data_IF_798509244227
#
_entry.id   IF_798509244227
#
_cell.length_a   1.000
_cell.length_b   1.000
_cell.length_c   1.000
_cell.angle_alpha   90.00
_cell.angle_beta   90.00
_cell.angle_gamma   90.00
#
_symmetry.space_group_name_H-M   'P 1'
#
loop_
_entity.id
_entity.type
_entity.pdbx_description
1 polymer ?
#
# COMPACT_ATOMS: atom_id res chain seq x y z
N UNK A 1 23.48 16.57 -5.01
CA UNK A 1 23.58 15.57 -4.59
C UNK A 1 22.36 14.90 -4.21
N UNK A 2 20.52 14.90 -4.18
CA UNK A 2 19.75 15.44 -3.61
C UNK A 2 19.38 13.76 -3.00
N UNK A 3 19.72 13.37 -1.71
CA UNK A 3 19.37 12.19 -0.91
C UNK A 3 18.60 12.43 -0.10
N UNK A 4 17.74 13.27 -0.21
CA UNK A 4 17.10 14.15 1.23
C UNK A 4 15.58 14.23 0.21
N UNK A 5 15.24 14.08 -1.07
CA UNK A 5 13.98 14.56 -1.67
C UNK A 5 12.55 13.79 -0.87
N UNK A 6 12.89 12.82 -0.16
CA UNK A 6 11.33 12.28 0.23
C UNK A 6 11.55 13.08 2.00
N UNK A 7 12.40 13.34 2.33
CA UNK A 7 12.78 13.55 4.38
C UNK A 7 11.98 14.41 4.58
N UNK A 8 11.14 15.37 3.80
CA UNK A 8 10.61 16.70 4.03
C UNK A 8 8.94 16.49 4.08
N UNK A 9 9.53 15.29 2.84
CA UNK A 9 7.27 14.50 3.50
C UNK A 9 6.97 14.32 4.72
N UNK A 10 5.27 14.64 4.86
CA UNK A 10 4.87 14.29 6.03
C UNK A 10 3.93 13.01 5.68
N UNK A 11 4.35 11.99 6.47
CA UNK A 11 3.09 10.55 6.40
C UNK A 11 2.83 11.22 7.62
N UNK A 12 0.74 11.04 6.99
CA UNK A 12 0.21 10.95 8.09
C UNK A 12 -0.99 10.13 8.00
N UNK A 13 -1.98 9.66 8.71
CA UNK A 13 -3.31 8.76 8.38
C UNK A 13 -3.76 9.69 7.36
N UNK A 14 -4.49 8.78 6.41
CA UNK A 14 -5.42 9.24 5.31
C UNK A 14 -6.92 9.79 6.40
N UNK A 15 -7.62 10.93 5.05
CA UNK A 15 -9.04 11.34 5.45
C UNK A 15 -9.51 10.98 4.28
N UNK A 16 -11.10 10.77 4.36
CA UNK A 16 -11.93 10.54 3.63
C UNK A 16 -11.93 11.43 2.64
N UNK A 17 -11.62 13.11 2.42
CA UNK A 17 -11.00 13.76 1.53
C UNK A 17 -10.32 13.62 0.30
N UNK A 18 -9.16 12.67 1.23
CA UNK A 18 -7.78 12.58 0.04
C UNK A 18 -8.34 12.20 -1.00
N UNK A 19 -9.40 10.99 -1.01
CA UNK A 19 -9.48 10.35 -2.08
C UNK A 19 -9.70 11.16 -3.20
N UNK A 20 -9.91 12.39 -3.73
CA UNK A 20 -10.14 13.40 -4.92
C UNK A 20 -8.55 13.60 -5.08
N UNK A 21 -7.61 13.95 -4.38
CA UNK A 21 -6.44 14.02 -4.50
C UNK A 21 -6.04 12.78 -5.09
N UNK A 22 -6.22 11.65 -4.71
CA UNK A 22 -5.87 10.44 -5.06
C UNK A 22 -6.08 10.22 -6.38
N UNK A 23 -7.32 10.32 -6.88
CA UNK A 23 -7.99 9.80 -8.16
C UNK A 23 -7.24 11.09 -9.20
N UNK A 24 -7.37 12.14 -8.78
CA UNK A 24 -6.40 12.86 -9.47
C UNK A 24 -5.44 12.75 -10.41
N UNK A 25 -4.49 11.50 -9.65
CA UNK A 25 -3.17 11.61 -10.20
C UNK A 25 -3.26 10.19 -10.74
N UNK A 26 -3.97 9.24 -9.82
CA UNK A 26 -3.72 7.97 -9.90
C UNK A 26 -3.43 7.05 -11.57
N UNK A 27 -4.55 7.65 -12.80
CA UNK A 27 -4.08 7.36 -13.92
C UNK A 27 -3.05 7.78 -14.44
N UNK A 28 -2.48 8.80 -13.80
CA UNK A 28 -1.03 9.84 -14.55
C UNK A 28 0.45 8.67 -13.96
N UNK A 29 -0.07 8.72 -12.32
CA UNK A 29 0.64 7.80 -11.83
C UNK A 29 1.53 5.98 -12.75
N UNK A 30 0.48 5.54 -12.97
CA UNK A 30 0.42 4.15 -13.40
C UNK A 30 0.63 4.39 -14.80
N UNK A 31 0.45 5.45 -15.95
CA UNK A 31 0.19 5.52 -17.26
C UNK A 31 -0.89 4.75 -18.01
N UNK A 32 -1.92 4.65 -17.46
CA UNK A 32 -3.04 3.73 -18.02
C UNK A 32 -4.41 4.22 -17.01
N UNK A 33 -5.21 4.10 -17.42
CA UNK A 33 -6.54 4.09 -16.26
C UNK A 33 -6.33 3.07 -15.77
N UNK A 34 -7.15 3.24 -14.09
CA UNK A 34 -7.21 2.25 -12.82
C UNK A 34 -8.14 2.98 -12.28
N UNK A 35 -8.36 4.34 -12.26
CA UNK A 35 -9.30 4.87 -11.21
C UNK A 35 -10.48 4.14 -10.79
N UNK A 36 -10.79 3.28 -11.52
CA UNK A 36 -12.11 2.64 -11.52
C UNK A 36 -11.63 1.22 -10.38
N UNK A 37 -10.92 0.84 -10.38
CA UNK A 37 -10.27 -0.11 -9.55
C UNK A 37 -9.84 0.43 -7.73
N UNK A 38 -9.73 1.79 -7.65
CA UNK A 38 -10.07 2.19 -6.19
C UNK A 38 -11.46 3.14 -6.28
N UNK A 39 -12.68 2.61 -5.95
CA UNK A 39 -13.24 2.81 -5.35
C UNK A 39 -13.65 3.78 -4.24
N UNK A 40 -14.20 5.06 -3.75
CA UNK A 40 -14.53 6.13 -3.34
C UNK A 40 -15.02 4.82 -1.65
N UNK A 41 -14.99 4.04 -1.54
CA UNK A 41 -15.26 3.24 -0.39
C UNK A 41 -14.14 3.02 0.40
N UNK A 42 -13.14 2.82 0.20
CA UNK A 42 -11.96 2.99 0.45
C UNK A 42 -11.48 3.79 1.33
N UNK A 43 -11.78 4.70 1.12
CA UNK A 43 -11.29 6.26 1.69
C UNK A 43 -12.54 6.77 3.22
N UNK A 44 -13.81 6.10 2.15
CA UNK A 44 -14.83 6.29 2.90
C UNK A 44 -14.99 5.51 4.79
N UNK A 45 -14.12 3.93 4.22
CA UNK A 45 -14.63 3.28 5.40
C UNK A 45 -13.24 2.75 5.69
N UNK A 46 -11.93 2.79 4.99
CA UNK A 46 -10.88 2.04 5.36
C UNK A 46 -9.56 3.42 5.22
N UNK A 47 -9.87 4.55 5.56
CA UNK A 47 -9.15 5.73 6.05
C UNK A 47 -7.97 5.47 6.80
N UNK A 48 -8.79 5.30 7.88
CA UNK A 48 -7.81 5.07 9.69
C UNK A 48 -6.70 4.36 9.26
N UNK A 49 -6.70 2.91 8.66
CA UNK A 49 -5.34 2.24 8.40
C UNK A 49 -4.61 2.66 6.60
N UNK A 50 -4.98 3.90 6.37
CA UNK A 50 -4.35 3.86 5.18
C UNK A 50 -4.00 5.11 5.39
N UNK A 51 -2.29 5.39 4.56
CA UNK A 51 -1.75 6.51 4.72
C UNK A 51 -1.69 7.13 3.23
N UNK A 52 -1.19 8.59 3.57
CA UNK A 52 -0.56 9.63 2.38
C UNK A 52 0.63 10.14 3.20
N UNK A 53 1.57 10.44 2.09
CA UNK A 53 2.91 11.53 2.07
C UNK A 53 2.10 12.26 1.23
N UNK A 54 2.76 13.91 1.89
CA UNK A 54 2.62 15.03 1.41
C UNK A 54 3.75 15.97 1.68
N UNK A 55 3.81 16.63 0.38
CA UNK A 55 4.93 17.70 0.48
C UNK A 55 4.32 18.73 1.13
N UNK A 56 5.38 19.60 2.07
CA UNK A 56 4.83 20.91 3.06
C UNK A 56 4.46 21.87 2.22
N UNK A 57 3.55 22.35 0.81
CA UNK A 57 2.74 22.71 0.38
C UNK A 57 1.38 22.03 0.03
N UNK A 58 1.48 20.74 0.79
CA UNK A 58 -0.07 20.09 0.70
C UNK A 58 0.07 19.11 -0.07
N UNK A 59 0.91 19.20 -1.72
CA UNK A 59 0.80 18.20 -2.68
C UNK A 59 1.16 16.84 -2.17
N UNK A 60 0.44 15.37 -2.94
CA UNK A 60 0.08 14.33 -2.62
C UNK A 60 1.84 13.70 -3.12
N UNK A 61 2.41 13.41 -2.33
CA UNK A 61 3.90 12.63 -3.08
C UNK A 61 3.74 10.93 -2.69
N UNK A 62 2.62 10.58 -2.84
CA UNK A 62 2.30 8.89 -2.32
C UNK A 62 1.49 8.64 -1.15
N UNK A 63 0.82 7.55 -1.28
CA UNK A 63 -0.38 7.18 -0.90
C UNK A 63 -0.11 5.16 -0.62
N UNK A 64 -0.93 5.21 0.70
CA UNK A 64 -0.69 3.70 0.66
C UNK A 64 -2.50 3.35 1.44
N UNK A 65 -3.12 2.79 0.70
CA UNK A 65 -4.86 2.08 0.81
C UNK A 65 -4.67 0.62 1.65
N UNK A 66 -5.31 0.76 2.64
CA UNK A 66 -5.31 -0.85 3.34
C UNK A 66 -6.28 -0.80 4.49
N UNK A 67 -6.65 -2.15 4.84
CA UNK A 67 -7.76 -2.01 5.81
C UNK A 67 -7.46 -3.62 7.06
N UNK A 68 -7.47 -3.41 7.92
CA UNK A 68 -7.59 -4.85 8.86
C UNK A 68 -8.77 -5.66 8.64
N UNK A 69 -9.04 -6.85 8.28
CA UNK A 69 -9.78 -7.69 7.94
C UNK A 69 -10.74 -7.93 9.02
N UNK A 70 -11.94 -7.86 9.05
CA UNK A 70 -13.33 -8.00 9.81
C UNK A 70 -13.30 -9.70 9.81
N UNK A 71 -12.97 -10.27 8.75
CA UNK A 71 -13.43 -11.92 8.30
C UNK A 71 -12.49 -12.46 9.46
N UNK A 72 -10.72 -11.56 9.09
CA UNK A 72 -9.87 -12.84 9.50
C UNK A 72 -8.62 -12.13 10.29
N UNK A 73 -9.21 -12.05 11.80
CA UNK A 73 -8.49 -11.36 12.79
C UNK A 73 -7.18 -11.37 12.66
N UNK A 74 -6.78 -12.15 12.14
CA UNK A 74 -4.92 -12.56 12.32
C UNK A 74 -4.42 -11.42 10.87
N UNK A 75 -5.45 -10.87 10.01
CA UNK A 75 -5.00 -10.81 8.72
C UNK A 75 -4.83 -9.12 8.47
N UNK A 76 -4.07 -8.40 7.83
CA UNK A 76 -4.49 -7.03 7.24
C UNK A 76 -3.77 -6.86 5.86
N UNK A 77 -4.81 -5.93 4.97
CA UNK A 77 -4.96 -6.03 3.41
C UNK A 77 -3.86 -4.87 2.94
N UNK A 78 -3.07 -5.10 2.29
CA UNK A 78 -2.75 -3.61 1.39
C UNK A 78 -3.59 -3.93 0.02
N UNK A 79 -4.42 -2.96 -0.07
CA UNK A 79 -5.26 -2.93 -1.84
C UNK A 79 -4.17 -2.31 -2.75
N UNK A 80 -3.79 -0.94 -2.28
CA UNK A 80 -3.46 -0.03 -3.40
C UNK A 80 -2.17 0.72 -2.63
N UNK A 81 -0.28 1.04 -3.37
CA UNK A 81 0.31 1.63 -3.04
C UNK A 81 0.80 2.76 -4.27
N UNK A 82 0.97 4.38 -4.27
CA UNK A 82 1.20 5.14 -5.13
C UNK A 82 1.81 5.80 -4.98
N UNK A 83 3.22 6.08 -5.33
CA UNK A 83 4.09 6.78 -5.15
C UNK A 83 4.28 7.89 -6.07
N UNK A 84 4.65 9.24 -6.69
CA UNK A 84 4.68 9.76 -7.74
C UNK A 84 6.15 9.21 -8.06
N UNK A 85 5.90 9.47 -9.52
CA UNK A 85 6.90 9.34 -10.39
C UNK A 85 8.50 9.69 -10.34
N UNK A 86 8.18 11.12 -10.10
CA UNK A 86 9.33 11.66 -9.50
C UNK A 86 10.23 11.25 -8.08
N UNK A 87 9.66 10.45 -7.85
CA UNK A 87 9.78 10.15 -5.78
C UNK A 87 10.29 8.60 -5.66
N UNK A 88 10.48 7.66 -7.57
CA UNK A 88 10.81 6.80 -7.44
C UNK A 88 12.07 6.08 -6.68
N UNK A 89 12.10 5.32 -6.36
CA UNK A 89 13.59 4.78 -5.64
C UNK A 89 13.97 5.73 -4.62
N UNK A 90 13.30 6.69 -3.67
CA UNK A 90 13.57 7.41 -2.93
C UNK A 90 13.56 6.72 -1.70
N UNK A 91 12.55 5.35 -1.36
CA UNK A 91 12.16 4.95 -0.65
C UNK A 91 10.96 5.19 0.61
N UNK A 92 10.15 6.05 -0.22
CA UNK A 92 9.02 6.79 0.43
C UNK A 92 7.97 5.26 0.42
N UNK A 93 7.24 4.49 -0.44
CA UNK A 93 7.00 3.36 -0.61
C UNK A 93 7.26 2.32 0.33
N UNK A 94 8.19 2.13 0.88
CA UNK A 94 8.87 1.46 1.98
C UNK A 94 8.75 2.17 3.01
N UNK A 95 8.57 3.85 3.39
CA UNK A 95 8.06 4.20 4.43
C UNK A 95 6.56 3.90 4.96
N UNK A 96 5.78 3.96 3.80
CA UNK A 96 3.94 3.75 3.77
C UNK A 96 3.83 2.43 4.23
N UNK A 97 4.90 1.59 4.22
CA UNK A 97 4.64 0.40 4.45
C UNK A 97 4.82 -0.16 5.77
N UNK A 98 5.82 0.31 6.76
CA UNK A 98 6.86 0.36 7.54
C UNK A 98 5.64 0.73 8.77
N UNK A 99 4.84 2.00 8.20
CA UNK A 99 3.90 2.88 9.16
C UNK A 99 2.61 1.60 9.06
N UNK A 100 2.65 1.07 8.02
CA UNK A 100 1.05 0.61 8.07
C UNK A 100 1.64 -0.93 8.90
N UNK A 101 2.83 -1.57 8.49
CA UNK A 101 3.03 -3.08 8.99
C UNK A 101 3.22 -2.45 10.96
N UNK A 102 3.27 -1.34 11.48
CA UNK A 102 3.81 -0.83 12.82
C UNK A 102 2.27 -1.27 13.25
N UNK A 103 0.83 -0.10 12.68
CA UNK A 103 -0.36 -0.04 13.14
C UNK A 103 -0.97 -1.85 13.02
N UNK A 104 -0.63 -2.52 12.19
CA UNK A 104 -1.29 -3.50 11.71
C UNK A 104 -0.84 -4.63 13.10
N UNK A 105 0.56 -4.41 13.59
CA UNK A 105 0.83 -5.54 14.22
C UNK A 105 0.56 -4.40 15.94
N UNK A 106 0.25 -3.43 16.06
CA UNK A 106 -0.27 -2.92 17.41
C UNK A 106 -1.99 -3.06 17.44
N UNK A 107 -2.41 -3.41 16.63
CA UNK A 107 -3.82 -3.99 16.35
C UNK A 107 -3.92 -5.32 16.08
N UNK A 108 -3.12 -6.29 16.64
CA UNK A 108 -2.94 -7.48 16.55
C UNK A 108 -3.06 -8.80 15.87
N UNK A 109 -2.53 -7.87 14.40
CA UNK A 109 -2.15 -8.86 12.75
C UNK A 109 -1.09 -9.42 12.76
N UNK A 110 -0.89 -10.63 12.70
CA UNK A 110 0.06 -11.28 12.71
C UNK A 110 0.69 -11.28 11.08
N UNK A 111 -0.51 -11.11 10.23
CA UNK A 111 0.08 -11.45 9.05
C UNK A 111 -0.51 -10.03 7.87
N UNK A 112 0.46 -9.62 6.89
CA UNK A 112 -0.02 -8.76 5.43
C UNK A 112 -0.22 -9.67 4.41
N UNK A 113 -1.06 -9.37 3.48
CA UNK A 113 -1.60 -9.37 2.31
C UNK A 113 -1.66 -8.31 1.33
N UNK A 114 -1.12 -9.29 0.03
CA UNK A 114 -1.63 -8.05 -1.10
C UNK A 114 -1.33 -9.25 -2.02
N UNK A 115 -1.50 -8.37 -3.28
CA UNK A 115 -1.36 -9.09 -4.82
C UNK A 115 -1.25 -8.36 -5.92
N UNK A 116 -0.66 -9.14 -6.66
CA UNK A 116 -0.33 -8.42 -8.52
C UNK A 116 -0.61 -9.00 -9.32
N UNK A 117 -0.55 -8.54 -10.82
CA UNK A 117 -0.45 -9.30 -11.93
C UNK A 117 0.69 -10.02 -12.25
N UNK A 118 1.32 -11.02 -12.46
CA UNK A 118 2.56 -11.91 -13.13
C UNK A 118 3.78 -11.00 -13.76
N UNK A 119 2.92 -10.36 -14.50
CA UNK A 119 3.90 -9.29 -15.64
C UNK A 119 4.31 -8.13 -14.78
N UNK A 120 3.99 -7.32 -13.62
CA UNK A 120 4.40 -6.29 -12.60
C UNK A 120 5.19 -6.89 -11.75
N UNK A 121 6.80 -6.86 -12.42
CA UNK A 121 8.10 -7.50 -11.62
C UNK A 121 8.37 -6.83 -10.85
N UNK A 122 8.45 -5.12 -10.88
CA UNK A 122 8.37 -4.35 -10.04
C UNK A 122 7.77 -4.64 -8.92
N UNK A 123 6.46 -4.30 -9.08
CA UNK A 123 5.68 -4.77 -7.51
C UNK A 123 6.58 -6.17 -6.92
N UNK A 124 6.38 -7.07 -7.50
CA UNK A 124 7.08 -8.30 -7.36
C UNK A 124 8.57 -8.30 -6.08
N UNK A 125 9.33 -7.54 -7.07
CA UNK A 125 10.73 -7.29 -6.69
C UNK A 125 10.99 -6.20 -5.59
N UNK A 126 9.88 -5.42 -5.31
CA UNK A 126 9.29 -4.50 -4.35
C UNK A 126 8.73 -5.23 -2.92
N UNK A 127 7.94 -6.56 -2.75
CA UNK A 127 7.53 -6.97 -1.85
C UNK A 127 8.69 -7.78 -1.07
N UNK A 128 8.79 -8.81 -2.32
CA UNK A 128 10.14 -9.39 -1.92
C UNK A 128 10.98 -8.67 -0.25
N UNK A 129 11.71 -7.16 -1.61
CA UNK A 129 12.33 -6.62 -0.80
C UNK A 129 12.03 -6.44 0.68
N UNK A 130 10.69 -6.18 0.22
CA UNK A 130 9.79 -5.38 1.52
C UNK A 130 9.57 -6.89 3.13
N UNK A 131 10.04 -7.69 2.54
CA UNK A 131 10.07 -9.41 2.85
C UNK A 131 8.59 -10.22 3.33
N UNK A 132 8.02 -9.83 2.09
CA UNK A 132 6.94 -10.82 1.52
C UNK A 132 7.25 -12.02 1.00
N UNK A 133 6.54 -13.14 1.44
CA UNK A 133 6.58 -14.23 0.52
C UNK A 133 5.75 -14.56 -0.68
N UNK A 134 6.14 -14.52 -2.04
CA UNK A 134 5.22 -14.55 -3.06
C UNK A 134 4.87 -16.19 -3.31
N UNK A 135 3.58 -15.99 -3.65
CA UNK A 135 3.23 -17.40 -4.39
C UNK A 135 2.44 -17.35 -5.79
N UNK A 136 2.66 -17.92 -6.49
CA UNK A 136 2.23 -18.13 -7.79
C UNK A 136 2.85 -17.76 -9.12
N UNK A 137 1.92 -17.79 -10.17
CA UNK A 137 0.94 -17.56 -10.37
C UNK A 137 -0.01 -18.46 -10.44
N UNK A 138 -1.68 -18.05 -9.56
CA UNK A 138 -2.34 -18.46 -9.35
C UNK A 138 -3.66 -17.89 -10.43
N UNK A 139 -3.97 -19.21 -11.32
CA UNK A 139 -4.88 -18.79 -12.30
C UNK A 139 -6.63 -18.68 -11.87
N UNK A 140 -7.77 -18.19 -12.75
CA UNK A 140 -8.68 -17.83 -11.86
C UNK A 140 -9.14 -17.14 -10.60
N UNK A 141 -8.35 -16.41 -10.10
CA UNK A 141 -8.13 -16.10 -9.02
C UNK A 141 -9.29 -14.89 -8.74
N UNK A 142 -9.34 -14.18 -9.31
CA UNK A 142 -10.71 -13.23 -9.84
C UNK A 142 -11.92 -13.46 -11.24
N UNK A 143 -11.54 -15.05 -10.95
CA UNK A 143 -12.50 -15.61 -12.28
C UNK A 143 -11.71 -15.90 -13.52
N UNK A 144 -12.25 -16.16 -14.68
CA UNK A 144 -11.29 -16.90 -15.66
C UNK A 144 -11.12 -15.62 -16.77
N UNK A 145 -9.76 -16.11 -16.94
CA UNK A 145 -8.69 -14.68 -17.61
C UNK A 145 -7.71 -14.02 -16.38
N UNK A 146 -8.10 -14.29 -15.15
CA UNK A 146 -7.21 -13.57 -13.96
C UNK A 146 -5.94 -14.25 -14.27
N UNK A 147 -4.97 -14.19 -13.44
CA UNK A 147 -4.13 -14.62 -13.17
C UNK A 147 -3.43 -13.93 -11.77
N UNK A 148 -2.87 -13.84 -11.20
CA UNK A 148 -2.06 -13.02 -9.89
C UNK A 148 -1.24 -14.11 -8.93
N UNK A 149 0.31 -13.02 -8.54
CA UNK A 149 0.97 -13.19 -7.36
C UNK A 149 0.00 -12.88 -6.53
N UNK A 150 0.41 -13.63 -5.30
CA UNK A 150 0.16 -13.65 -3.93
C UNK A 150 0.80 -13.03 -2.90
N UNK A 151 0.87 -12.68 -2.21
CA UNK A 151 1.67 -11.68 -1.17
C UNK A 151 1.34 -12.34 0.24
N UNK A 152 2.24 -12.69 0.86
CA UNK A 152 2.18 -13.36 2.63
C UNK A 152 3.16 -12.57 3.40
N UNK A 153 2.96 -11.31 3.95
CA UNK A 153 4.55 -11.17 5.19
C UNK A 153 4.03 -11.70 6.64
N UNK A 154 4.49 -12.01 7.40
CA UNK A 154 4.06 -12.32 8.71
C UNK A 154 5.05 -11.20 9.59
N UNK A 155 4.30 -10.35 10.42
CA UNK A 155 4.66 -9.52 11.36
C UNK A 155 5.71 -10.04 12.75
N UNK A 156 6.63 -9.36 13.00
CA UNK A 156 7.33 -9.82 14.64
C UNK A 156 5.97 -9.40 15.74
N UNK A 157 5.53 -10.43 16.16
CA UNK A 157 4.94 -10.04 17.67
C UNK A 157 5.00 -8.72 18.11
N UNK A 158 4.54 -7.73 18.35
CA UNK A 158 4.69 -6.45 19.11
C UNK A 158 4.76 -6.73 20.76
N UNK A 159 6.27 -7.05 20.93
CA UNK A 159 7.14 -7.23 22.64
C UNK A 159 6.10 -5.88 23.38
N UNK A 160 4.84 -6.98 23.86
CA UNK A 160 4.28 -5.80 24.89
C UNK A 160 4.93 -5.37 25.69
N UNK A 161 4.87 -4.45 26.45
CA UNK A 161 5.09 -3.99 27.41
C UNK A 161 4.10 -3.96 28.68
N UNK A 162 4.46 -5.10 29.41
CA UNK A 162 3.23 -5.37 30.68
C UNK A 162 3.00 -4.42 31.23
#
# INVERSE_FOLDING_TARGET
MPFDAFRDLTVRQARPADYDAIVAVVDTWWGRPIKATLPRLYLEHFHATSRVAEHPDGSLAGFLIAFLSPSLAQEAYIHFVGVDPALRGSGLAGRLYREFFAEAAAAGRDVVRAVTSPVNHGSIAFHTAMGFSVTGPVDGYNGEGSSLMLFERRLEPTSGTR
#
